data_IF_682311253331
#
_entry.id   IF_682311253331
#
_cell.length_a   1.000
_cell.length_b   1.000
_cell.length_c   1.000
_cell.angle_alpha   90.00
_cell.angle_beta   90.00
_cell.angle_gamma   90.00
#
_symmetry.space_group_name_H-M   'P 1'
#
loop_
_entity.id
_entity.type
_entity.pdbx_description
1 polymer ?
#
# COMPACT_ATOMS: atom_id res chain seq x y z
N UNK A 1 14.50 -6.67 90.83
CA UNK A 1 15.66 -5.97 90.30
C UNK A 1 16.30 -6.59 88.39
N UNK A 2 15.04 -6.27 87.89
CA UNK A 2 15.37 -6.69 86.30
C UNK A 2 14.63 -5.90 85.11
N UNK A 3 15.07 -4.67 85.10
CA UNK A 3 14.51 -3.87 84.26
C UNK A 3 15.73 -2.53 83.71
N UNK A 4 16.27 -2.71 83.12
CA UNK A 4 17.36 -2.17 81.71
C UNK A 4 18.05 -2.87 81.01
N UNK A 5 17.78 -3.22 80.00
CA UNK A 5 18.75 -3.45 79.41
C UNK A 5 17.96 -4.05 77.64
N UNK A 6 16.67 -3.86 77.50
CA UNK A 6 16.15 -4.20 75.65
C UNK A 6 15.89 -2.40 75.27
N UNK A 7 16.67 -1.25 75.73
CA UNK A 7 16.24 -0.12 74.92
C UNK A 7 17.32 0.61 73.86
N UNK A 8 18.69 -0.18 73.41
CA UNK A 8 19.36 0.19 73.14
C UNK A 8 19.95 -0.40 71.35
N UNK A 9 19.49 -1.55 71.39
CA UNK A 9 19.90 -1.99 70.09
C UNK A 9 18.37 -2.16 69.32
N UNK A 10 17.19 -2.38 69.52
CA UNK A 10 16.24 -1.54 68.83
C UNK A 10 16.28 -0.06 67.82
N UNK A 11 16.52 0.97 69.30
CA UNK A 11 16.33 2.20 68.27
C UNK A 11 17.70 2.46 66.86
N UNK A 12 18.46 1.46 66.95
CA UNK A 12 19.50 1.39 65.77
C UNK A 12 18.78 0.31 64.18
N UNK A 13 18.11 -0.13 64.82
CA UNK A 13 17.81 -1.26 63.28
C UNK A 13 16.34 -0.76 62.90
N UNK A 14 15.83 0.24 63.70
CA UNK A 14 14.84 1.13 63.16
C UNK A 14 15.16 2.12 62.61
N UNK A 15 16.33 3.43 62.59
CA UNK A 15 17.13 3.90 61.51
C UNK A 15 17.26 3.49 60.37
N UNK A 16 18.28 2.78 60.44
CA UNK A 16 18.59 2.04 59.54
C UNK A 16 17.24 1.42 58.30
N UNK A 17 16.04 0.88 58.65
CA UNK A 17 15.32 0.32 58.14
C UNK A 17 14.40 1.38 57.83
N UNK A 18 14.20 2.60 58.50
CA UNK A 18 13.56 3.90 57.91
C UNK A 18 14.40 4.74 56.80
N UNK A 19 15.53 4.45 56.85
CA UNK A 19 16.19 5.21 56.03
C UNK A 19 16.52 4.38 54.41
N UNK A 20 16.46 3.06 54.50
CA UNK A 20 16.43 2.33 53.28
C UNK A 20 15.08 2.27 52.90
N UNK A 21 13.85 2.79 53.76
CA UNK A 21 12.53 2.51 52.73
C UNK A 21 12.19 4.00 52.19
N UNK A 22 13.06 5.06 52.72
CA UNK A 22 13.31 6.60 52.08
C UNK A 22 13.82 6.41 51.00
N UNK A 23 15.53 6.18 51.01
CA UNK A 23 16.28 5.90 49.98
C UNK A 23 15.83 4.88 48.69
N UNK A 24 15.56 4.07 48.68
CA UNK A 24 14.87 2.67 47.94
C UNK A 24 14.29 3.31 46.86
N UNK A 25 12.68 3.87 46.76
CA UNK A 25 11.91 4.82 46.01
C UNK A 25 12.65 6.43 45.76
N UNK A 26 13.67 6.94 46.22
CA UNK A 26 14.82 8.15 45.66
C UNK A 26 15.62 7.44 44.56
N UNK A 27 16.49 6.06 44.86
CA UNK A 27 17.17 6.10 44.07
C UNK A 27 16.60 5.39 42.58
N UNK A 28 15.34 5.23 43.12
CA UNK A 28 14.35 4.36 41.38
C UNK A 28 13.68 5.60 40.44
N UNK A 29 13.45 6.58 41.48
CA UNK A 29 13.28 7.45 40.83
C UNK A 29 14.37 8.75 40.35
N UNK A 30 15.51 7.94 40.82
CA UNK A 30 16.53 8.86 39.83
C UNK A 30 17.10 8.02 38.81
N UNK A 31 16.69 6.73 39.14
CA UNK A 31 17.15 6.01 37.48
C UNK A 31 16.22 6.16 36.72
N UNK A 32 15.11 6.18 37.04
CA UNK A 32 13.76 6.63 35.70
C UNK A 32 13.80 8.21 35.17
N UNK A 33 14.50 8.78 35.94
CA UNK A 33 15.21 10.28 35.31
C UNK A 33 16.45 10.13 34.82
N UNK A 34 17.26 9.08 35.01
CA UNK A 34 18.57 9.10 33.84
C UNK A 34 18.11 8.92 32.62
N UNK A 35 16.99 7.31 33.01
CA UNK A 35 16.21 6.31 31.70
C UNK A 35 15.86 7.59 31.13
N UNK A 36 14.93 8.45 31.40
CA UNK A 36 14.22 9.30 30.46
C UNK A 36 15.46 10.72 29.93
N UNK A 37 16.48 11.09 30.54
CA UNK A 37 17.20 11.88 30.55
C UNK A 37 18.44 11.06 28.98
N UNK A 38 18.48 9.80 29.50
CA UNK A 38 19.44 8.72 27.85
C UNK A 38 18.64 8.78 26.74
N UNK A 39 17.06 8.70 27.11
CA UNK A 39 16.17 8.71 25.76
C UNK A 39 16.33 9.89 25.25
N UNK A 40 15.94 10.78 26.11
CA UNK A 40 16.13 12.48 25.29
C UNK A 40 17.49 12.47 24.84
N UNK A 41 18.89 12.42 25.15
CA UNK A 41 20.58 12.51 24.78
C UNK A 41 20.55 11.48 23.59
N UNK A 42 19.81 10.15 23.51
CA UNK A 42 20.05 9.70 22.43
C UNK A 42 19.06 9.12 21.41
N UNK A 43 17.88 10.02 22.22
CA UNK A 43 16.90 10.33 20.71
C UNK A 43 17.77 10.60 19.65
N UNK A 44 18.03 9.74 18.36
CA UNK A 44 18.81 10.48 17.38
C UNK A 44 17.48 11.05 16.96
N UNK A 45 17.85 12.27 16.42
CA UNK A 45 17.49 13.19 15.36
C UNK A 45 17.43 12.60 14.25
N UNK A 46 16.60 12.03 13.86
CA UNK A 46 16.46 11.13 12.14
C UNK A 46 16.63 12.05 11.86
N UNK A 47 17.59 12.61 11.10
CA UNK A 47 18.05 13.75 9.84
C UNK A 47 17.39 13.13 8.94
N UNK A 48 16.44 13.63 8.58
CA UNK A 48 16.10 13.02 7.21
C UNK A 48 16.54 13.86 6.20
N UNK A 49 17.86 12.65 5.35
CA UNK A 49 18.96 13.14 4.73
C UNK A 49 17.90 13.08 3.35
N UNK A 50 18.15 14.23 2.72
CA UNK A 50 17.56 14.94 1.37
C UNK A 50 18.45 14.54 0.59
N UNK A 51 17.96 13.44 -0.30
CA UNK A 51 18.91 12.39 -1.35
C UNK A 51 18.58 13.76 -2.39
N UNK A 52 19.50 13.67 -3.81
CA UNK A 52 19.05 14.52 -4.51
C UNK A 52 18.90 13.48 -5.43
N UNK A 53 17.80 13.69 -6.40
CA UNK A 53 17.12 13.06 -7.22
C UNK A 53 16.98 13.56 -8.60
N UNK A 54 16.84 12.64 -9.87
CA UNK A 54 17.22 13.22 -11.47
C UNK A 54 15.63 12.84 -12.01
N UNK A 55 15.46 13.32 -12.68
CA UNK A 55 14.11 13.01 -13.97
C UNK A 55 14.32 11.69 -14.11
N UNK A 56 13.22 10.79 -14.13
CA UNK A 56 13.28 9.25 -14.83
C UNK A 56 13.44 9.59 -16.39
N UNK A 57 13.15 10.48 -16.92
CA UNK A 57 12.48 10.36 -18.10
C UNK A 57 11.24 10.12 -18.91
N UNK A 58 10.73 9.16 -19.44
CA UNK A 58 9.66 8.76 -20.10
C UNK A 58 9.02 7.68 -18.80
N UNK A 59 7.88 7.96 -18.60
CA UNK A 59 6.80 6.84 -18.11
C UNK A 59 6.45 5.73 -18.39
N UNK A 60 6.50 5.26 -19.95
CA UNK A 60 6.31 4.24 -20.99
C UNK A 60 7.63 4.25 -21.58
N UNK A 61 8.05 2.71 -21.69
CA UNK A 61 8.54 2.04 -22.61
C UNK A 61 8.40 2.21 -24.35
N UNK A 62 8.88 2.21 -24.84
CA UNK A 62 8.55 2.39 -26.56
C UNK A 62 7.30 1.37 -26.75
N UNK A 63 7.63 0.08 -26.59
CA UNK A 63 6.48 -0.72 -26.86
C UNK A 63 5.32 -0.67 -26.11
N UNK A 64 5.28 0.21 -24.53
CA UNK A 64 4.13 0.86 -24.31
C UNK A 64 3.25 2.09 -24.66
N UNK A 65 4.34 2.86 -24.99
CA UNK A 65 3.91 3.75 -25.73
C UNK A 65 3.22 3.54 -27.38
N UNK A 66 3.99 2.56 -27.76
CA UNK A 66 3.45 2.68 -29.19
C UNK A 66 1.64 1.78 -29.06
N UNK A 67 1.43 1.03 -27.88
CA UNK A 67 0.83 0.31 -27.89
C UNK A 67 -0.35 1.41 -26.92
N UNK A 68 0.04 2.07 -26.48
CA UNK A 68 -1.04 3.01 -25.39
C UNK A 68 -1.51 4.08 -27.02
N UNK A 69 -1.02 4.31 -27.64
CA UNK A 69 -1.71 4.79 -28.94
C UNK A 69 -2.91 4.64 -30.03
N UNK A 70 -2.57 3.16 -29.73
CA UNK A 70 -3.71 2.38 -29.91
C UNK A 70 -4.62 2.22 -29.24
N UNK A 71 -4.20 1.82 -27.73
CA UNK A 71 -5.67 1.72 -26.81
C UNK A 71 -6.33 3.17 -26.87
N UNK A 72 -5.66 3.93 -26.91
CA UNK A 72 -6.43 5.51 -27.20
C UNK A 72 -7.46 5.45 -28.54
N UNK A 73 -7.01 5.11 -29.78
CA UNK A 73 -7.77 4.90 -30.67
C UNK A 73 -8.70 3.94 -30.24
N UNK A 74 -9.19 2.44 -29.84
CA UNK A 74 -9.80 1.69 -29.42
C UNK A 74 -11.10 2.41 -28.17
N UNK A 75 -10.52 2.74 -27.35
CA UNK A 75 -11.25 3.11 -26.17
C UNK A 75 -11.75 4.29 -26.53
N UNK A 76 -11.49 5.43 -27.33
CA UNK A 76 -11.73 6.44 -27.38
C UNK A 76 -12.22 7.32 -26.10
N UNK A 77 -13.69 8.16 -26.58
CA UNK A 77 -14.25 8.77 -25.49
C UNK A 77 -15.03 7.81 -24.38
N UNK A 78 -14.92 6.66 -24.62
CA UNK A 78 -15.86 5.76 -23.65
C UNK A 78 -15.40 5.67 -22.48
N UNK A 79 -14.10 5.69 -22.12
CA UNK A 79 -13.51 5.42 -20.97
C UNK A 79 -12.17 6.30 -20.66
N UNK A 80 -11.50 6.01 -18.87
CA UNK A 80 -10.31 7.47 -19.43
C UNK A 80 -9.41 6.04 -19.08
N UNK A 81 -7.81 6.07 -19.67
CA UNK A 81 -6.66 4.86 -19.87
C UNK A 81 -5.69 6.38 -18.26
N UNK A 82 -5.59 5.26 -17.56
CA UNK A 82 -4.52 5.66 -16.78
C UNK A 82 -3.06 4.83 -16.57
N UNK A 83 -2.23 4.95 -16.95
CA UNK A 83 -1.02 4.43 -17.15
C UNK A 83 -0.38 4.33 -15.49
N UNK A 84 0.91 2.93 -15.46
CA UNK A 84 1.37 2.64 -14.30
C UNK A 84 0.98 2.72 -12.85
N UNK A 85 -0.46 1.89 -13.20
CA UNK A 85 -1.18 2.46 -11.64
C UNK A 85 -0.84 1.22 -11.02
N UNK A 86 -0.20 1.37 -9.75
CA UNK A 86 0.20 0.53 -8.56
C UNK A 86 -0.82 -0.22 -8.05
N UNK A 87 -0.64 -1.73 -8.22
CA UNK A 87 -1.41 -2.84 -7.63
C UNK A 87 -2.32 -2.95 -6.59
N UNK A 88 -2.00 -1.70 -5.71
CA UNK A 88 -2.28 -2.07 -4.10
C UNK A 88 -3.12 -0.21 -4.14
N UNK A 89 -3.13 0.53 -5.37
CA UNK A 89 -4.65 1.05 -5.77
C UNK A 89 -5.27 0.71 -6.22
N UNK A 90 -5.42 -0.19 -6.67
CA UNK A 90 -6.50 -1.27 -7.11
C UNK A 90 -7.31 -2.08 -6.49
N UNK A 91 -6.07 -3.11 -5.71
CA UNK A 91 -6.57 -4.17 -4.91
C UNK A 91 -6.14 -3.76 -3.28
N UNK A 92 -7.00 -4.54 -2.63
CA UNK A 92 -7.32 -4.12 -0.86
C UNK A 92 -6.60 -5.63 -0.32
N UNK A 93 -5.94 -5.85 0.73
CA UNK A 93 -6.23 -7.16 1.33
C UNK A 93 -7.20 -7.21 2.23
N UNK A 94 -7.93 -8.53 1.90
CA UNK A 94 -9.55 -8.59 2.96
C UNK A 94 -9.32 -8.12 4.34
N UNK A 95 -10.59 -7.70 4.79
CA UNK A 95 -11.07 -7.30 6.05
C UNK A 95 -11.01 -8.69 6.92
N UNK A 96 -10.72 -8.72 8.12
CA UNK A 96 -11.10 -9.91 8.87
C UNK A 96 -9.76 -10.72 9.06
N UNK A 97 -8.52 -10.50 8.02
CA UNK A 97 -7.28 -10.49 8.49
C UNK A 97 -6.21 -10.54 9.87
N UNK A 98 -5.40 -10.88 10.52
CA UNK A 98 -4.96 -11.21 11.46
C UNK A 98 -3.75 -9.97 10.88
N UNK A 99 -3.29 -8.71 11.79
CA UNK A 99 -2.31 -7.81 11.25
C UNK A 99 -1.23 -8.34 9.89
N UNK A 100 -0.41 -9.49 10.70
CA UNK A 100 0.56 -9.73 9.98
C UNK A 100 0.25 -9.97 8.96
N UNK A 101 -0.81 -11.08 8.59
CA UNK A 101 -0.94 -11.14 7.23
C UNK A 101 -1.72 -10.34 6.63
N UNK A 102 -2.24 -9.48 7.22
CA UNK A 102 -2.92 -8.29 6.00
C UNK A 102 -1.48 -7.67 5.70
N UNK A 103 -0.44 -7.29 6.61
CA UNK A 103 0.50 -6.75 6.59
C UNK A 103 1.55 -7.33 5.10
N UNK A 104 1.55 -8.50 4.90
CA UNK A 104 2.29 -9.35 4.09
C UNK A 104 1.33 -9.38 3.03
N UNK A 105 -0.03 -10.19 2.81
CA UNK A 105 -0.34 -9.66 1.63
C UNK A 105 -0.39 -8.08 0.63
N UNK A 106 -0.21 -6.79 1.81
CA UNK A 106 -0.12 -5.69 1.54
C UNK A 106 1.07 -5.60 0.88
N UNK A 107 2.51 -5.82 1.00
CA UNK A 107 3.42 -5.99 1.07
C UNK A 107 4.12 -6.30 -0.22
N UNK A 108 3.18 -7.66 -0.47
CA UNK A 108 3.30 -8.47 -1.79
C UNK A 108 2.68 -7.76 -3.17
N UNK A 109 1.69 -6.72 -3.07
CA UNK A 109 1.35 -5.58 -4.36
C UNK A 109 1.62 -4.59 -3.80
N UNK A 110 2.60 -3.98 -2.90
CA UNK A 110 2.51 -2.75 -3.06
C UNK A 110 3.94 -2.07 -3.51
N UNK A 111 4.50 -2.53 -4.55
CA UNK A 111 5.50 -2.58 -5.04
C UNK A 111 5.59 -3.09 -6.64
N UNK A 112 4.14 -3.76 -7.11
CA UNK A 112 3.77 -3.81 -8.28
C UNK A 112 2.83 -2.93 -9.07
N UNK A 113 3.11 -2.52 -10.03
CA UNK A 113 2.32 -2.04 -11.27
C UNK A 113 2.39 -2.41 -12.32
N UNK A 114 0.45 -2.28 -12.74
CA UNK A 114 0.08 -3.15 -13.63
C UNK A 114 0.46 -1.63 -14.90
N UNK A 115 0.66 -1.52 -16.41
CA UNK A 115 0.82 -0.62 -17.31
C UNK A 115 -0.07 -0.44 -17.71
N UNK A 116 -1.70 -0.46 -17.72
CA UNK A 116 -2.86 0.17 -18.09
C UNK A 116 -3.90 -0.03 -17.41
N UNK A 117 -4.88 0.62 -16.76
CA UNK A 117 -6.38 0.10 -16.12
C UNK A 117 -6.72 1.62 -17.14
N UNK A 118 -8.05 0.62 -17.78
CA UNK A 118 -9.20 1.02 -18.34
C UNK A 118 -10.09 1.84 -17.23
N UNK A 119 -10.69 3.18 -16.56
CA UNK A 119 -11.76 3.52 -15.89
C UNK A 119 -12.78 4.14 -16.22
N UNK A 120 -14.06 4.32 -15.42
CA UNK A 120 -14.92 4.62 -16.34
C UNK A 120 -15.24 5.44 -15.87
N UNK A 121 -15.35 6.60 -17.15
CA UNK A 121 -15.40 8.06 -17.32
C UNK A 121 -16.15 9.00 -16.55
N UNK A 122 -17.11 8.71 -15.36
CA UNK A 122 -17.67 9.17 -14.52
C UNK A 122 -17.55 9.12 -13.42
N UNK A 123 -16.60 8.43 -12.44
CA UNK A 123 -16.54 8.16 -11.53
C UNK A 123 -14.88 7.17 -10.77
N UNK A 124 -14.49 7.25 -12.19
CA UNK A 124 -13.03 6.69 -12.21
C UNK A 124 -12.75 4.91 -11.53
N UNK A 125 -13.88 4.97 -11.36
CA UNK A 125 -13.94 2.55 -11.44
C UNK A 125 -13.03 2.22 -12.37
N UNK A 126 -12.22 1.70 -11.91
CA UNK A 126 -11.43 0.63 -12.46
C UNK A 126 -12.23 -0.53 -13.04
N UNK A 127 -12.29 -0.35 -14.43
CA UNK A 127 -13.25 -1.53 -15.29
C UNK A 127 -12.29 -2.27 -15.54
N UNK A 128 -11.33 -2.89 -16.43
CA UNK A 128 -10.36 -3.52 -16.47
C UNK A 128 -8.80 -2.98 -17.10
N UNK A 129 -7.89 -3.67 -16.11
CA UNK A 129 -6.46 -3.73 -15.97
C UNK A 129 -5.87 -4.25 -17.25
N UNK A 130 -4.71 -3.69 -17.76
CA UNK A 130 -4.28 -4.28 -18.70
C UNK A 130 -2.38 -4.56 -18.66
N UNK A 131 -2.12 -5.49 -18.75
CA UNK A 131 -0.54 -5.80 -18.32
C UNK A 131 -0.05 -6.13 -20.40
N UNK A 132 1.02 -5.72 -20.63
CA UNK A 132 1.45 -5.73 -21.85
C UNK A 132 2.80 -6.88 -21.59
N UNK A 133 2.53 -7.89 -22.06
CA UNK A 133 3.42 -8.95 -21.72
C UNK A 133 4.50 -8.94 -23.39
N UNK A 134 6.22 -8.76 -23.13
CA UNK A 134 6.59 -9.60 -23.99
C UNK A 134 6.96 -10.44 -24.37
N UNK A 135 7.14 -11.29 -25.28
CA UNK A 135 7.40 -12.78 -25.24
C UNK A 135 8.87 -13.30 -25.23
N UNK A 136 9.84 -12.15 -25.40
CA UNK A 136 11.17 -12.31 -25.45
C UNK A 136 11.88 -12.65 -24.52
N UNK A 137 11.22 -13.25 -23.04
CA UNK A 137 11.53 -13.44 -21.52
C UNK A 137 10.84 -14.06 -21.44
N UNK A 138 10.71 -15.26 -21.53
CA UNK A 138 10.08 -16.46 -20.27
C UNK A 138 10.98 -16.53 -19.21
N UNK A 139 11.25 -15.80 -18.45
CA UNK A 139 11.83 -16.38 -17.06
C UNK A 139 11.15 -17.05 -16.24
N UNK A 140 11.03 -18.09 -15.43
CA UNK A 140 10.49 -18.82 -14.22
C UNK A 140 10.58 -17.74 -13.61
N UNK A 141 10.50 -16.36 -12.81
CA UNK A 141 10.52 -15.67 -12.15
C UNK A 141 9.19 -14.57 -12.68
N UNK A 142 8.54 -14.46 -14.22
CA UNK A 142 8.07 -13.97 -14.74
C UNK A 142 6.65 -14.73 -14.44
N UNK A 143 6.65 -15.83 -14.43
CA UNK A 143 5.42 -16.83 -14.97
C UNK A 143 4.71 -16.94 -13.32
N UNK A 144 5.79 -16.88 -12.21
CA UNK A 144 5.40 -17.28 -11.19
C UNK A 144 4.69 -15.34 -10.83
N UNK A 145 5.20 -14.21 -10.81
CA UNK A 145 5.00 -12.88 -10.77
C UNK A 145 3.00 -12.99 -11.47
N UNK A 146 2.94 -13.33 -12.64
CA UNK A 146 1.91 -13.11 -13.64
C UNK A 146 1.10 -14.68 -12.92
N UNK A 147 1.08 -15.38 -12.58
CA UNK A 147 0.50 -16.41 -11.51
C UNK A 147 -0.48 -16.03 -10.54
N UNK A 148 0.63 -14.78 -9.78
CA UNK A 148 0.25 -14.30 -8.36
C UNK A 148 -0.33 -13.05 -8.98
N UNK A 149 -0.70 -12.51 -9.71
CA UNK A 149 -1.02 -10.77 -10.24
C UNK A 149 -2.51 -11.93 -10.92
N UNK A 150 -2.44 -12.12 -11.78
CA UNK A 150 -4.04 -13.20 -12.05
C UNK A 150 -4.81 -13.79 -11.13
N UNK A 151 -4.08 -14.14 -10.09
CA UNK A 151 -4.75 -14.52 -8.34
C UNK A 151 -5.67 -13.53 -7.92
N UNK A 152 -4.32 -12.40 -8.00
CA UNK A 152 -4.66 -11.13 -6.93
C UNK A 152 -5.66 -10.92 -7.27
N UNK A 153 -6.20 -10.49 -9.09
CA UNK A 153 -7.23 -9.94 -9.54
C UNK A 153 -8.71 -10.64 -9.61
N UNK A 154 -7.80 -12.19 -9.70
CA UNK A 154 -8.99 -12.90 -9.76
C UNK A 154 -10.01 -13.03 -8.51
N UNK A 155 -9.46 -12.85 -7.43
CA UNK A 155 -9.87 -13.03 -6.10
C UNK A 155 -10.33 -11.63 -5.72
N UNK A 156 -10.24 -10.38 -6.38
CA UNK A 156 -10.75 -9.15 -6.00
C UNK A 156 -11.83 -8.80 -7.13
N UNK A 157 -12.20 -9.90 -8.04
CA UNK A 157 -13.36 -9.49 -9.09
C UNK A 157 -12.67 -8.66 -10.21
N UNK A 158 -11.77 -7.83 -9.96
CA UNK A 158 -11.12 -6.74 -10.98
C UNK A 158 -10.74 -7.47 -12.12
N UNK A 159 -11.85 -7.01 -13.65
CA UNK A 159 -10.91 -8.04 -14.85
C UNK A 159 -9.56 -7.49 -14.94
N UNK A 160 -8.75 -8.35 -15.70
CA UNK A 160 -7.50 -8.29 -15.95
C UNK A 160 -7.06 -9.24 -16.86
N UNK A 161 -6.59 -8.34 -18.39
CA UNK A 161 -5.99 -8.76 -19.76
C UNK A 161 -4.87 -9.15 -19.88
N UNK A 162 -4.12 -9.81 -20.67
CA UNK A 162 -2.83 -9.73 -20.80
C UNK A 162 -2.65 -9.40 -22.40
N UNK A 163 -1.65 -8.55 -22.50
CA UNK A 163 -2.27 -8.49 -24.54
C UNK A 163 -0.64 -8.38 -24.75
N UNK A 164 -0.40 -9.29 -25.63
CA UNK A 164 1.27 -9.62 -26.32
C UNK A 164 1.69 -8.34 -27.06
N UNK A 165 3.11 -7.76 -26.43
CA UNK A 165 3.57 -6.86 -27.07
C UNK A 165 3.93 -7.40 -28.67
N UNK A 166 3.80 -6.75 -29.91
CA UNK A 166 3.72 -6.54 -30.55
C UNK A 166 4.05 -5.66 -31.46
N UNK A 167 4.86 -5.62 -33.14
CA UNK A 167 5.26 -4.33 -33.71
C UNK A 167 4.16 -3.16 -34.08
N UNK A 168 3.02 -4.11 -34.48
CA UNK A 168 1.75 -3.53 -34.84
C UNK A 168 0.33 -3.61 -33.98
N UNK A 169 -0.51 -2.94 -34.05
CA UNK A 169 -1.84 -3.04 -33.04
C UNK A 169 -2.86 -2.75 -34.15
N UNK A 170 -4.03 -3.52 -34.44
CA UNK A 170 -5.13 -3.12 -34.83
C UNK A 170 -6.35 -2.72 -33.68
N UNK A 171 -6.44 -1.20 -33.96
CA UNK A 171 -7.74 -0.63 -32.74
C UNK A 171 -8.67 -1.48 -32.78
N UNK A 172 -9.28 -1.93 -33.79
CA UNK A 172 -10.75 -2.16 -34.10
C UNK A 172 -10.49 -3.97 -32.82
N UNK A 173 -9.42 -4.84 -33.37
CA UNK A 173 -9.15 -5.56 -32.13
C UNK A 173 -9.18 -5.44 -30.81
N UNK A 174 -8.20 -4.25 -30.57
CA UNK A 174 -8.29 -4.23 -28.85
C UNK A 174 -9.52 -3.60 -28.49
N UNK A 175 -10.59 -2.90 -29.16
CA UNK A 175 -11.91 -2.63 -29.22
C UNK A 175 -12.74 -3.88 -28.85
N UNK A 176 -12.80 -4.72 -29.71
CA UNK A 176 -13.38 -5.83 -29.87
C UNK A 176 -12.78 -7.00 -28.52
N UNK A 177 -11.40 -7.20 -27.78
CA UNK A 177 -11.18 -7.31 -26.97
C UNK A 177 -11.68 -6.50 -25.67
N UNK A 178 -11.91 -5.54 -25.18
CA UNK A 178 -12.18 -4.82 -24.15
C UNK A 178 -13.65 -4.51 -24.61
N UNK A 179 -14.05 -4.41 -25.66
CA UNK A 179 -15.87 -4.36 -25.62
C UNK A 179 -16.63 -5.18 -24.42
N UNK A 180 -16.08 -6.52 -23.56
CA UNK A 180 -17.10 -6.46 -22.22
C UNK A 180 -17.01 -5.84 -21.39
N UNK A 181 -15.55 -5.13 -21.41
CA UNK A 181 -15.54 -4.10 -20.31
C UNK A 181 -16.12 -2.66 -20.41
N UNK A 182 -15.80 -2.28 -21.45
CA UNK A 182 -16.33 -0.72 -22.07
C UNK A 182 -18.01 -0.93 -22.31
N UNK A 183 -18.24 -1.82 -22.59
CA UNK A 183 -19.98 -2.20 -22.72
C UNK A 183 -20.45 -2.16 -21.14
N UNK A 184 -19.81 -2.04 -20.05
CA UNK A 184 -20.80 -1.63 -18.90
C UNK A 184 -21.00 -0.77 -18.65
N UNK A 185 -19.74 0.59 -19.08
CA UNK A 185 -19.76 1.80 -18.95
C UNK A 185 -20.78 2.89 -19.90
N UNK A 186 -20.94 1.89 -21.19
CA UNK A 186 -22.14 2.38 -21.98
C UNK A 186 -23.21 2.37 -21.49
N UNK A 187 -23.48 0.94 -20.65
CA UNK A 187 -25.02 1.07 -20.14
C UNK A 187 -25.11 1.47 -18.55
N UNK A 188 -24.47 1.92 -18.32
CA UNK A 188 -24.89 2.73 -16.81
C UNK A 188 -24.53 4.46 -17.49
N UNK A 189 -24.73 4.90 -18.88
CA UNK A 189 -25.44 6.04 -19.80
C UNK A 189 -26.28 6.04 -19.49
N UNK A 190 -27.11 5.47 -19.02
CA UNK A 190 -29.01 5.84 -19.40
C UNK A 190 -28.81 7.13 -18.69
N UNK A 191 -29.42 8.65 -19.99
CA UNK A 191 -29.89 9.56 -19.35
C UNK A 191 -30.29 9.54 -17.80
N UNK A 192 -29.72 10.35 -16.99
CA UNK A 192 -30.44 10.72 -15.92
C UNK A 192 -31.53 11.52 -16.82
N UNK A 193 -33.07 11.40 -16.75
CA UNK A 193 -34.28 12.12 -17.08
C UNK A 193 -34.17 13.37 -15.55
N UNK A 194 -33.90 14.22 -16.00
CA UNK A 194 -34.38 15.61 -15.47
C UNK A 194 -35.54 15.92 -15.00
N UNK A 195 -36.73 14.73 -14.88
CA UNK A 195 -37.73 14.95 -14.14
C UNK A 195 -37.62 15.33 -12.54
N UNK A 196 -37.75 16.95 -12.45
CA UNK A 196 -37.94 17.47 -11.25
C UNK A 196 -36.60 18.50 -10.64
N UNK A 197 -37.01 19.71 -11.74
CA UNK A 197 -36.32 20.90 -11.00
C UNK A 197 -37.23 22.26 -11.17
N UNK A 198 -38.38 21.69 -11.16
CA UNK A 198 -39.47 22.94 -11.48
C UNK A 198 -40.63 22.51 -10.89
N UNK A 199 -40.68 22.70 -9.64
CA UNK A 199 -42.06 22.77 -8.90
C UNK A 199 -41.79 23.55 -7.70
#
# INVERSE_FOLDING_TARGET
MWCTFITYADCKDARFMFLDILLIPLVLLAVVILIAILKTLFASKKETVLHSYDAAGTLLSPAELSFFKVLELAVGDNAHIVVKVRVADLLMPQKGMTRSNWQKAFNSISSKHIDFVICDKTNFKPLCAIELNDKSHRRKSRTVRDEFITKAFASARVPLEFIIARRAYSAERIREQLEPYLGVALKSKRPVTNENYYS
#
